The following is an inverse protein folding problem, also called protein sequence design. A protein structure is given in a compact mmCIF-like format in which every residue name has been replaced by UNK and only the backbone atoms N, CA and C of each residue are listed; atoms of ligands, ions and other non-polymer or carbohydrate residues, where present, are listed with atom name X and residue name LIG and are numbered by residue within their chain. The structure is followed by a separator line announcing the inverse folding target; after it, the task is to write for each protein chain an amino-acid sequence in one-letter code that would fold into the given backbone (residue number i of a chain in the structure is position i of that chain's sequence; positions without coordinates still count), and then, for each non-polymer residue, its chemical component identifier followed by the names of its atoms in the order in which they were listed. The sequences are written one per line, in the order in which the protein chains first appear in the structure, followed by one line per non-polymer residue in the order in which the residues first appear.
data_IF_001893046060
#
_entry.id   IF_001893046060
#
_cell.length_a   1.000
_cell.length_b   1.000
_cell.length_c   1.000
_cell.angle_alpha   90.00
_cell.angle_beta   90.00
_cell.angle_gamma   90.00
#
_symmetry.space_group_name_H-M   'P 1'
#
loop_
_entity.id
_entity.type
_entity.pdbx_description
1 polymer ?
#
# COMPACT_ATOMS: atom_id res chain seq x y z
N UNK A 1 -16.08 28.83 -51.87
CA UNK A 1 -16.26 28.79 -50.28
C UNK A 1 -17.21 27.85 -49.76
N UNK A 2 -17.22 26.97 -49.39
CA UNK A 2 -17.85 25.75 -48.52
C UNK A 2 -17.37 25.10 -47.28
N UNK A 3 -16.30 26.18 -46.31
CA UNK A 3 -15.74 25.67 -45.21
C UNK A 3 -17.04 25.95 -43.88
N UNK A 4 -16.92 24.51 -43.04
CA UNK A 4 -17.67 24.96 -42.03
C UNK A 4 -18.95 24.96 -41.54
N UNK A 5 -19.48 24.11 -41.72
CA UNK A 5 -21.04 23.79 -40.53
C UNK A 5 -20.76 22.70 -40.04
N UNK A 6 -19.93 21.55 -40.94
CA UNK A 6 -19.65 19.84 -39.40
C UNK A 6 -18.74 20.34 -38.67
N UNK A 7 -17.89 21.21 -38.78
CA UNK A 7 -16.70 21.69 -38.04
C UNK A 7 -16.71 22.46 -36.55
N UNK A 8 -17.52 23.17 -36.83
CA UNK A 8 -18.38 24.09 -35.85
C UNK A 8 -18.76 23.51 -34.67
N UNK A 9 -19.94 22.09 -34.96
CA UNK A 9 -20.79 21.33 -34.32
C UNK A 9 -19.56 20.15 -33.58
N UNK A 10 -18.16 20.12 -34.28
CA UNK A 10 -17.70 19.25 -33.42
C UNK A 10 -16.56 19.86 -32.51
N UNK A 11 -16.07 21.27 -32.70
CA UNK A 11 -15.45 22.04 -31.55
C UNK A 11 -16.42 22.47 -30.30
N UNK A 12 -17.90 22.74 -30.68
CA UNK A 12 -18.63 22.92 -29.78
C UNK A 12 -19.05 21.37 -29.21
N UNK A 13 -19.02 20.33 -29.68
CA UNK A 13 -18.87 19.53 -28.70
C UNK A 13 -17.35 18.84 -27.99
N UNK A 14 -16.53 19.30 -28.37
CA UNK A 14 -15.52 18.93 -28.30
C UNK A 14 -15.29 19.83 -27.09
N UNK A 15 -15.03 21.40 -26.74
CA UNK A 15 -15.36 22.55 -25.83
C UNK A 15 -16.17 22.32 -24.55
N UNK A 16 -17.55 20.93 -24.64
CA UNK A 16 -18.37 21.09 -23.91
C UNK A 16 -18.08 19.93 -23.13
N UNK A 17 -16.93 19.00 -23.38
CA UNK A 17 -16.43 17.67 -22.86
C UNK A 17 -15.34 18.24 -21.90
N UNK A 18 -14.81 19.29 -22.18
CA UNK A 18 -13.41 19.72 -21.36
C UNK A 18 -14.20 20.80 -20.39
N UNK A 19 -15.17 21.13 -20.47
CA UNK A 19 -15.39 22.22 -19.25
C UNK A 19 -16.47 21.05 -18.31
N UNK A 20 -16.86 20.29 -18.54
CA UNK A 20 -18.13 19.64 -17.43
C UNK A 20 -16.59 18.23 -16.14
N UNK A 21 -15.21 17.83 -16.78
CA UNK A 21 -14.54 17.37 -16.09
C UNK A 21 -13.82 18.06 -15.04
N UNK A 22 -14.61 18.54 -14.31
CA UNK A 22 -14.42 18.69 -12.76
C UNK A 22 -14.40 17.41 -11.75
N UNK A 23 -13.42 16.64 -11.97
CA UNK A 23 -13.35 16.02 -10.93
C UNK A 23 -13.15 16.59 -9.56
N UNK A 24 -14.00 16.24 -8.45
CA UNK A 24 -14.43 16.71 -7.11
C UNK A 24 -13.23 15.85 -6.43
N UNK A 25 -11.82 16.20 -6.13
CA UNK A 25 -11.09 15.48 -5.25
C UNK A 25 -11.53 16.32 -3.88
N UNK A 26 -11.98 15.47 -3.04
CA UNK A 26 -12.43 14.94 -1.47
C UNK A 26 -11.17 15.64 -1.28
N UNK A 27 -10.75 16.63 -0.68
CA UNK A 27 -9.74 16.15 0.12
C UNK A 27 -9.34 15.18 0.76
N UNK A 28 -8.13 14.86 0.68
CA UNK A 28 -7.08 13.52 1.40
C UNK A 28 -7.74 13.77 3.02
N UNK A 29 -9.06 13.40 3.59
CA UNK A 29 -9.21 12.80 4.73
C UNK A 29 -8.08 11.39 5.01
N UNK A 30 -6.43 12.41 5.51
CA UNK A 30 -5.90 10.86 5.98
C UNK A 30 -6.86 10.37 7.13
N UNK A 31 -7.68 9.14 6.38
CA UNK A 31 -8.00 8.38 7.82
C UNK A 31 -6.97 8.30 9.08
N UNK A 32 -6.95 9.19 9.92
CA UNK A 32 -6.05 9.46 11.23
C UNK A 32 -7.23 8.41 11.54
N UNK A 33 -6.86 6.89 11.44
CA UNK A 33 -7.39 6.05 12.12
C UNK A 33 -7.02 6.62 13.91
N UNK A 34 -8.39 7.12 14.88
CA UNK A 34 -8.17 7.67 15.86
C UNK A 34 -7.59 6.36 16.37
N UNK A 35 -6.18 6.67 17.13
CA UNK A 35 -6.11 5.36 17.63
C UNK A 35 -7.13 4.79 18.96
N UNK A 36 -7.90 3.77 18.82
CA UNK A 36 -8.66 3.37 19.85
C UNK A 36 -8.00 2.33 20.69
N UNK A 37 -6.90 2.54 20.68
CA UNK A 37 -6.30 2.79 21.92
C UNK A 37 -6.12 4.45 22.23
N UNK A 38 -7.37 4.36 23.21
CA UNK A 38 -7.20 5.64 24.49
C UNK A 38 -5.82 5.32 25.05
N UNK A 39 -5.33 6.22 24.94
CA UNK A 39 -3.73 6.77 25.55
C UNK A 39 -4.30 7.43 26.29
N UNK A 40 -4.89 6.86 27.71
CA UNK A 40 -4.81 8.11 28.21
C UNK A 40 -3.89 8.70 28.61
N UNK A 41 -3.68 10.32 28.62
CA UNK A 41 -2.62 11.11 28.99
C UNK A 41 -2.11 10.26 30.77
N UNK A 42 -1.57 9.56 30.91
CA UNK A 42 -0.87 9.29 32.10
C UNK A 42 0.47 9.89 31.82
N UNK A 43 0.92 11.37 32.49
CA UNK A 43 2.03 11.68 32.54
C UNK A 43 3.28 11.06 33.09
N UNK A 44 3.83 9.99 32.09
CA UNK A 44 4.72 9.10 32.36
C UNK A 44 5.88 9.81 32.14
N UNK A 45 6.51 10.12 32.89
CA UNK A 45 8.06 10.40 33.14
C UNK A 45 8.56 9.47 32.92
N UNK A 46 9.33 10.18 31.50
CA UNK A 46 10.65 9.09 31.03
C UNK A 46 11.60 9.01 32.21
N UNK A 47 11.38 7.99 33.10
CA UNK A 47 12.58 7.60 33.76
C UNK A 47 13.94 6.72 32.77
N UNK A 48 14.62 7.13 33.06
CA UNK A 48 15.88 6.59 32.07
C UNK A 48 15.94 5.09 33.10
N UNK A 49 14.95 4.12 32.89
CA UNK A 49 15.78 2.60 33.00
C UNK A 49 16.95 1.86 32.42
N UNK A 50 17.56 1.71 33.34
CA UNK A 50 19.13 1.36 32.65
C UNK A 50 18.48 -0.29 32.26
N UNK A 51 19.08 -1.06 31.16
CA UNK A 51 18.47 -1.98 30.14
C UNK A 51 19.47 -2.58 30.59
N UNK A 52 19.53 -3.62 31.95
CA UNK A 52 20.45 -4.84 31.61
C UNK A 52 19.99 -6.10 30.84
N UNK A 53 21.02 -6.17 30.39
CA UNK A 53 20.78 -6.81 28.90
C UNK A 53 21.00 -8.77 29.84
N UNK A 54 19.89 -9.11 30.00
CA UNK A 54 19.57 -10.75 30.70
C UNK A 54 19.84 -11.45 29.55
N UNK A 55 21.30 -11.58 29.30
CA UNK A 55 21.86 -13.08 28.89
C UNK A 55 21.53 -13.92 28.98
N UNK A 56 20.37 -14.54 28.97
CA UNK A 56 19.31 -16.22 28.78
C UNK A 56 18.44 -15.85 28.43
N UNK A 57 18.00 -15.48 27.44
CA UNK A 57 16.64 -16.22 26.51
C UNK A 57 17.18 -16.55 25.74
N UNK A 58 17.05 -17.93 25.46
CA UNK A 58 16.82 -18.99 24.27
C UNK A 58 15.67 -18.28 24.12
N UNK A 59 15.85 -17.44 23.07
CA UNK A 59 14.69 -16.81 21.80
C UNK A 59 14.73 -18.32 20.98
N UNK A 60 13.68 -19.13 20.74
CA UNK A 60 13.15 -19.82 19.73
C UNK A 60 13.33 -18.70 18.75
N UNK A 61 14.47 -19.22 17.82
CA UNK A 61 14.63 -17.50 16.94
C UNK A 61 13.43 -17.71 15.56
N UNK A 62 12.44 -16.80 16.25
CA UNK A 62 11.99 -16.00 15.18
C UNK A 62 12.70 -15.64 14.20
N UNK A 63 12.53 -15.55 12.82
CA UNK A 63 13.57 -15.05 12.24
C UNK A 63 13.09 -13.61 12.04
N UNK A 64 13.75 -13.10 13.02
CA UNK A 64 13.93 -11.43 13.02
C UNK A 64 14.59 -10.97 11.61
N UNK A 65 14.52 -10.15 11.17
CA UNK A 65 14.93 -9.26 9.80
C UNK A 65 16.26 -9.22 10.20
N UNK A 66 17.29 -9.91 9.69
CA UNK A 66 18.45 -8.91 9.35
C UNK A 66 18.69 -7.47 9.51
N UNK A 67 19.73 -6.76 10.09
CA UNK A 67 19.54 -5.21 9.94
C UNK A 67 20.63 -4.92 8.60
N UNK A 68 21.16 -6.10 8.56
CA UNK A 68 22.57 -5.96 7.40
C UNK A 68 22.43 -6.71 6.20
N UNK A 69 20.48 -7.22 6.48
CA UNK A 69 20.53 -7.68 4.38
C UNK A 69 18.86 -7.84 4.73
N UNK A 70 18.25 -6.85 4.27
CA UNK A 70 16.73 -6.61 4.05
C UNK A 70 16.86 -6.53 2.14
N UNK A 71 15.73 -7.31 1.93
CA UNK A 71 15.46 -7.63 0.58
C UNK A 71 14.13 -6.61 0.86
N UNK A 72 14.48 -5.40 -0.17
CA UNK A 72 12.54 -5.22 -0.37
C UNK A 72 12.13 -5.35 -1.91
N UNK A 73 11.36 -6.08 -2.28
CA UNK A 73 9.86 -5.37 -3.24
C UNK A 73 9.11 -4.22 -3.56
N UNK A 74 9.34 -3.17 -4.23
CA UNK A 74 8.58 -2.09 -3.69
C UNK A 74 7.18 -2.48 -5.52
N UNK A 75 6.27 -2.77 -5.44
CA UNK A 75 5.90 -3.21 -6.90
C UNK A 75 4.12 -2.40 -7.04
N UNK A 76 3.70 -1.65 -8.41
CA UNK A 76 2.36 -1.44 -8.53
C UNK A 76 2.02 -2.61 -9.55
N UNK A 77 1.04 -3.58 -9.00
CA UNK A 77 0.54 -4.59 -9.30
C UNK A 77 -0.49 -4.52 -10.08
N UNK A 78 -0.96 -3.09 -10.66
CA UNK A 78 -1.97 -2.59 -11.64
C UNK A 78 -3.43 -3.29 -11.31
N UNK A 79 -4.00 -3.27 -10.30
CA UNK A 79 -5.16 -3.98 -9.70
C UNK A 79 -5.18 -5.59 -10.09
N UNK A 80 -3.96 -6.37 -10.49
CA UNK A 80 -4.02 -7.25 -10.80
C UNK A 80 -4.57 -7.53 -12.04
N UNK A 81 -4.60 -6.84 -12.69
CA UNK A 81 -4.90 -6.96 -14.53
C UNK A 81 -3.78 -7.12 -15.49
N UNK A 82 -2.89 -8.13 -14.94
CA UNK A 82 -1.78 -8.62 -15.89
C UNK A 82 -2.03 -10.49 -16.02
N UNK A 83 -2.13 -10.75 -17.23
CA UNK A 83 -2.96 -12.06 -17.55
C UNK A 83 -1.86 -13.33 -16.16
N UNK A 84 -1.29 -12.87 -15.60
CA UNK A 84 -0.24 -14.20 -14.75
C UNK A 84 -0.18 -13.07 -13.99
N UNK A 85 -0.24 -12.22 -13.28
CA UNK A 85 -0.17 -11.30 -11.62
C UNK A 85 0.04 -12.05 -10.79
N UNK A 86 -0.31 -13.26 -10.51
CA UNK A 86 -0.44 -14.50 -9.72
C UNK A 86 0.88 -15.20 -8.99
N UNK A 87 1.26 -15.85 -10.91
CA UNK A 87 2.40 -16.09 -10.77
C UNK A 87 3.77 -15.50 -10.48
N UNK A 88 3.24 -14.22 -11.19
CA UNK A 88 4.56 -13.01 -11.08
C UNK A 88 5.02 -12.50 -9.41
N UNK A 89 3.80 -12.64 -8.24
CA UNK A 89 3.45 -12.32 -7.06
C UNK A 89 4.60 -12.96 -6.42
N UNK A 90 3.79 -14.48 -6.69
CA UNK A 90 4.67 -15.65 -6.16
C UNK A 90 6.44 -15.64 -6.86
N UNK A 91 6.77 -15.30 -7.70
CA UNK A 91 8.09 -15.53 -8.39
C UNK A 91 9.09 -14.11 -7.77
N UNK A 92 8.30 -13.18 -7.67
CA UNK A 92 8.92 -11.76 -7.17
C UNK A 92 9.05 -11.80 -5.54
N UNK A 93 7.87 -12.07 -5.11
CA UNK A 93 7.95 -11.95 -3.63
C UNK A 93 8.55 -13.36 -2.72
N UNK A 94 9.54 -14.26 -3.49
CA UNK A 94 9.93 -15.22 -3.14
C UNK A 94 11.48 -14.80 -2.87
N UNK A 95 12.20 -14.86 -1.37
CA UNK A 95 12.86 -14.55 -0.98
C UNK A 95 12.83 -13.41 -0.27
N UNK A 96 12.10 -12.60 -0.14
CA UNK A 96 12.06 -11.15 0.02
C UNK A 96 10.97 -10.83 1.11
N UNK A 97 12.18 -10.08 2.20
CA UNK A 97 11.94 -9.73 3.51
C UNK A 97 10.62 -9.12 3.86
N UNK A 98 10.65 -8.14 2.88
CA UNK A 98 9.60 -6.77 3.22
C UNK A 98 8.61 -6.65 2.03
N UNK A 99 7.40 -7.02 1.65
CA UNK A 99 6.59 -6.28 0.46
C UNK A 99 5.93 -4.70 0.53
N UNK A 100 5.75 -4.26 -0.51
CA UNK A 100 5.73 -2.76 -0.26
C UNK A 100 4.69 -2.91 -1.85
N UNK A 101 2.94 -3.09 -1.90
CA UNK A 101 1.97 -3.09 -3.29
C UNK A 101 1.70 -1.97 -3.11
N UNK A 102 1.55 -1.09 -4.32
CA UNK A 102 0.62 -0.61 -4.73
C UNK A 102 -0.41 -0.60 -5.60
N UNK A 103 -1.78 -0.17 -5.65
CA UNK A 103 -3.11 -0.43 -6.11
C UNK A 103 -3.82 -1.67 -6.56
N UNK A 104 -2.85 -2.56 -5.40
CA UNK A 104 -3.26 -3.75 -4.98
C UNK A 104 -4.97 -3.55 -4.47
N UNK A 105 -5.74 -5.10 -5.24
CA UNK A 105 -7.30 -4.90 -4.67
C UNK A 105 -6.88 -6.27 -3.50
N UNK A 106 -7.43 -5.68 -2.60
CA UNK A 106 -7.76 -5.87 -1.18
C UNK A 106 -8.54 -7.21 -1.16
N UNK A 107 -8.71 -8.20 -1.69
CA UNK A 107 -9.62 -9.33 -1.97
C UNK A 107 -9.28 -10.65 -0.99
N UNK A 108 -9.88 -11.31 -1.34
CA UNK A 108 -9.53 -12.99 -0.87
C UNK A 108 -8.46 -13.74 -1.25
N UNK A 109 -8.15 -13.37 -2.80
CA UNK A 109 -6.92 -14.17 -3.37
C UNK A 109 -5.84 -13.10 -3.04
N UNK A 110 -5.71 -12.17 -3.02
CA UNK A 110 -4.49 -11.52 -2.16
C UNK A 110 -3.96 -12.03 -0.63
N UNK A 111 -6.02 -12.11 0.19
CA UNK A 111 -5.26 -12.18 1.19
C UNK A 111 -4.10 -13.74 1.56
N UNK A 112 -5.16 -15.13 0.44
CA UNK A 112 -4.81 -16.11 0.53
C UNK A 112 -3.51 -16.07 0.04
N UNK A 113 -2.74 -15.47 -0.80
CA UNK A 113 -1.60 -15.31 -1.06
C UNK A 113 -0.41 -15.06 -0.55
N UNK A 114 -0.31 -13.80 0.59
CA UNK A 114 0.21 -13.22 1.19
C UNK A 114 0.58 -14.51 2.24
N UNK A 115 -0.46 -15.07 3.03
CA UNK A 115 -0.73 -15.89 3.76
C UNK A 115 -0.13 -17.17 3.64
N UNK A 116 -0.18 -17.75 2.47
CA UNK A 116 0.49 -19.24 1.60
C UNK A 116 1.92 -18.75 1.92
N UNK A 117 2.49 -17.94 2.00
CA UNK A 117 3.85 -16.90 1.70
C UNK A 117 4.04 -16.61 3.04
N UNK A 118 3.26 -16.62 4.16
CA UNK A 118 3.74 -16.09 5.22
C UNK A 118 4.23 -14.76 5.66
N UNK A 119 3.51 -14.01 5.06
CA UNK A 119 3.59 -12.42 5.16
C UNK A 119 3.06 -12.32 6.08
N UNK A 120 3.34 -11.16 7.28
CA UNK A 120 2.30 -10.59 7.75
C UNK A 120 2.11 -9.44 7.10
N UNK A 121 0.80 -8.80 7.11
CA UNK A 121 0.42 -7.77 6.00
C UNK A 121 -0.61 -6.77 7.14
N UNK A 122 -0.53 -5.65 6.55
CA UNK A 122 -1.19 -4.26 7.20
C UNK A 122 -1.44 -3.51 6.09
N UNK A 123 -2.42 -2.38 6.63
CA UNK A 123 -2.69 -1.61 5.79
C UNK A 123 -2.32 0.03 5.88
#
# INVERSE_FOLDING_TARGET
MKYSIKNQYFIFYLSCIGLTACVSSTPYEISSHHPDHSITPTEQSCKNTRIFKLENHQLTQHERLDPNKISILNWNVYKGSGDSWDTDFKLLSQDRDILIMQEARLDDTLHQMLDDQGFHWDL
#
